data_IF_433210306957
#
_entry.id   IF_433210306957
#
_cell.length_a   1.000
_cell.length_b   1.000
_cell.length_c   1.000
_cell.angle_alpha   90.00
_cell.angle_beta   90.00
_cell.angle_gamma   90.00
#
_symmetry.space_group_name_H-M   'P 1'
#
loop_
_entity.id
_entity.type
_entity.pdbx_description
1 polymer ?
#
# COMPACT_ATOMS: atom_id res chain seq x y z
N UNK A 1 21.07 3.26 2.93
CA UNK A 1 19.37 3.22 2.49
C UNK A 1 19.13 2.01 1.71
N UNK A 2 18.60 1.20 2.22
CA UNK A 2 17.92 -0.28 1.63
C UNK A 2 17.33 0.35 0.24
N UNK A 3 17.46 -0.46 -1.02
CA UNK A 3 16.77 -0.37 -2.07
C UNK A 3 15.17 -0.83 -2.02
N UNK A 4 14.16 -0.42 -2.45
CA UNK A 4 13.22 -1.29 -2.53
C UNK A 4 13.50 -2.49 -3.95
N UNK A 5 13.10 -3.08 -3.60
CA UNK A 5 12.82 -4.04 -4.51
C UNK A 5 11.84 -4.99 -4.66
N UNK A 6 11.13 -5.84 -5.91
CA UNK A 6 9.47 -6.27 -6.05
C UNK A 6 9.65 -7.52 -5.22
N UNK A 7 8.33 -7.63 -4.84
CA UNK A 7 8.38 -9.28 -4.03
C UNK A 7 8.75 -10.18 -4.99
N UNK A 8 9.09 -11.43 -4.32
CA UNK A 8 9.25 -12.59 -4.78
C UNK A 8 8.55 -13.22 -5.45
N UNK A 9 8.60 -14.20 -6.30
CA UNK A 9 7.54 -14.65 -7.08
C UNK A 9 6.84 -15.58 -6.50
N UNK A 10 5.44 -15.50 -6.55
CA UNK A 10 4.29 -15.83 -5.97
C UNK A 10 4.32 -14.74 -4.72
N UNK A 11 4.64 -14.01 -4.62
CA UNK A 11 3.95 -13.20 -3.04
C UNK A 11 3.46 -11.83 -4.33
N UNK A 12 2.96 -11.25 -3.02
CA UNK A 12 2.32 -9.90 -3.50
C UNK A 12 3.30 -8.78 -1.67
N UNK A 13 3.16 -7.52 -2.21
CA UNK A 13 3.40 -6.59 -1.17
C UNK A 13 2.07 -5.50 -0.99
N UNK A 14 1.68 -5.77 -0.07
CA UNK A 14 0.73 -4.40 0.54
C UNK A 14 1.38 -3.54 1.01
N UNK A 15 1.12 -2.16 0.60
CA UNK A 15 1.37 -0.69 1.12
C UNK A 15 0.44 -0.44 1.63
N UNK A 16 -0.13 0.11 2.68
CA UNK A 16 -0.88 0.67 3.70
C UNK A 16 -0.40 1.92 4.36
N UNK A 17 -1.31 2.69 4.27
CA UNK A 17 -1.68 4.01 4.74
C UNK A 17 -2.98 4.45 5.14
N UNK A 18 -3.05 5.32 6.53
CA UNK A 18 -4.17 5.87 7.26
C UNK A 18 -3.58 7.67 7.28
N UNK A 19 -4.69 8.07 7.16
CA UNK A 19 -4.67 9.40 7.61
C UNK A 19 -5.47 10.05 8.51
N UNK A 20 -5.61 10.87 9.24
CA UNK A 20 -6.65 11.56 10.72
C UNK A 20 -6.58 12.79 10.58
N UNK A 21 -7.97 13.58 10.36
CA UNK A 21 -8.07 14.64 10.66
C UNK A 21 -8.66 15.23 12.17
N UNK A 22 -7.97 15.76 13.38
CA UNK A 22 -8.77 16.06 14.17
C UNK A 22 -10.14 16.92 14.39
N UNK A 23 -9.83 17.62 13.58
CA UNK A 23 -10.68 19.14 13.18
C UNK A 23 -12.21 18.41 12.50
N UNK A 24 -11.92 17.58 11.39
CA UNK A 24 -12.93 16.94 10.83
C UNK A 24 -13.39 15.51 11.35
N UNK A 25 -12.92 15.28 12.37
CA UNK A 25 -12.88 13.69 13.45
C UNK A 25 -12.95 12.95 11.89
N UNK A 26 -12.45 12.92 11.53
CA UNK A 26 -12.81 11.72 10.63
C UNK A 26 -11.03 11.13 10.35
N UNK A 27 -11.43 10.03 9.78
CA UNK A 27 -9.89 9.07 9.21
C UNK A 27 -10.11 8.41 8.01
N UNK A 28 -9.15 8.13 7.32
CA UNK A 28 -9.18 7.69 5.77
C UNK A 28 -7.96 6.25 5.91
N UNK A 29 -8.02 5.23 5.35
CA UNK A 29 -7.16 4.56 5.50
C UNK A 29 -7.26 4.16 3.92
N UNK A 30 -6.63 3.82 3.63
CA UNK A 30 -5.66 3.21 2.00
C UNK A 30 -4.81 2.10 1.88
N UNK A 31 -4.97 1.01 0.89
CA UNK A 31 -3.49 0.20 0.47
C UNK A 31 -3.65 0.13 -0.86
N UNK A 32 -2.53 -0.55 -1.61
CA UNK A 32 -2.25 -1.16 -2.72
C UNK A 32 -1.47 -2.08 -2.66
N UNK A 33 -2.12 -3.10 -3.46
CA UNK A 33 -1.17 -4.68 -3.52
C UNK A 33 -0.42 -4.47 -4.94
N UNK A 34 0.61 -4.82 -4.60
CA UNK A 34 1.44 -5.32 -5.80
C UNK A 34 2.00 -6.36 -6.00
N UNK A 35 1.86 -6.98 -7.74
CA UNK A 35 2.11 -8.18 -7.49
C UNK A 35 4.05 -8.62 -7.22
N UNK A 36 4.44 -9.33 -8.26
CA UNK A 36 5.66 -9.74 -8.12
C UNK A 36 6.50 -8.86 -8.89
N UNK A 37 6.51 -8.44 -9.85
CA UNK A 37 7.04 -7.49 -11.18
C UNK A 37 6.97 -6.13 -10.72
N UNK A 38 6.17 -6.01 -9.16
CA UNK A 38 5.67 -4.68 -8.93
C UNK A 38 4.82 -3.84 -9.30
N UNK A 39 3.87 -4.62 -10.40
CA UNK A 39 2.86 -3.59 -10.69
C UNK A 39 1.44 -3.95 -9.86
N UNK A 40 0.70 -2.84 -9.65
CA UNK A 40 -0.62 -2.79 -8.74
C UNK A 40 -1.58 -3.67 -9.55
N UNK A 41 -1.90 -4.68 -8.60
CA UNK A 41 -3.01 -5.40 -8.80
C UNK A 41 -4.51 -5.16 -8.17
N UNK A 42 -4.20 -4.58 -7.34
CA UNK A 42 -5.42 -3.86 -6.32
C UNK A 42 -5.07 -2.70 -5.46
N UNK A 43 -6.42 -2.02 -5.25
CA UNK A 43 -6.09 -0.70 -4.14
C UNK A 43 -7.61 -0.45 -3.85
N UNK A 44 -7.44 0.27 -2.63
CA UNK A 44 -8.75 1.03 -2.17
C UNK A 44 -8.04 1.94 -1.64
N UNK A 45 -8.84 3.39 -1.81
CA UNK A 45 -8.40 4.60 -1.46
C UNK A 45 -9.29 5.26 -0.34
#
# INVERSE_FOLDING_TARGET
MVKWMPPLQGWVKINVDAGFSVANKHAVSGFIIRNEEGLIIGLEV
#
